data_IF_959185817151
#
_entry.id   IF_959185817151
#
_cell.length_a   1.000
_cell.length_b   1.000
_cell.length_c   1.000
_cell.angle_alpha   90.00
_cell.angle_beta   90.00
_cell.angle_gamma   90.00
#
_symmetry.space_group_name_H-M   'P 1'
#
loop_
_entity.id
_entity.type
_entity.pdbx_description
1 polymer ?
#
# COMPACT_ATOMS: atom_id res chain seq x y z
N UNK A 1 35.73 54.34 30.48
CA UNK A 1 34.85 54.40 31.78
C UNK A 1 33.20 54.53 31.39
N UNK A 2 32.32 53.73 31.59
CA UNK A 2 30.75 53.64 31.48
C UNK A 2 30.23 54.80 30.76
N UNK A 3 29.33 54.18 29.81
CA UNK A 3 28.16 54.13 30.01
C UNK A 3 26.95 54.84 29.86
N UNK A 4 26.26 55.29 28.30
CA UNK A 4 24.88 55.88 28.63
C UNK A 4 23.96 54.81 27.82
N UNK A 5 23.29 54.27 28.48
CA UNK A 5 21.85 53.18 28.14
C UNK A 5 20.95 54.08 26.99
N UNK A 6 20.54 53.87 26.07
CA UNK A 6 20.00 54.55 25.46
C UNK A 6 18.66 53.56 24.87
N UNK A 7 17.50 53.13 25.31
CA UNK A 7 16.48 52.04 24.42
C UNK A 7 16.26 52.89 23.09
N UNK A 8 16.66 51.70 22.48
CA UNK A 8 15.81 51.91 21.08
C UNK A 8 14.61 51.53 20.89
N UNK A 9 13.49 52.36 20.73
CA UNK A 9 11.85 51.58 19.77
C UNK A 9 12.14 50.90 18.54
N UNK A 10 11.59 49.34 18.89
CA UNK A 10 11.31 48.88 17.53
C UNK A 10 9.72 49.35 17.37
N UNK A 11 9.84 49.35 15.73
CA UNK A 11 8.28 49.92 15.44
C UNK A 11 7.66 48.25 15.18
N UNK A 12 6.49 48.33 16.19
CA UNK A 12 5.55 47.44 16.02
C UNK A 12 4.86 47.41 14.40
N UNK A 13 5.69 46.44 13.23
CA UNK A 13 4.72 46.61 12.25
C UNK A 13 3.50 45.88 12.16
N UNK A 14 2.61 46.46 11.47
CA UNK A 14 1.10 46.20 11.03
C UNK A 14 1.26 45.15 10.20
N UNK A 15 0.14 43.94 10.39
CA UNK A 15 -0.64 43.09 10.18
C UNK A 15 -1.16 42.90 9.44
N UNK A 16 -1.07 43.65 8.00
CA UNK A 16 -2.24 43.33 6.86
C UNK A 16 -3.01 42.45 6.73
N UNK A 17 -3.99 42.31 7.11
CA UNK A 17 -5.07 41.54 7.07
C UNK A 17 -5.64 41.07 5.46
N UNK A 18 -4.90 40.57 4.73
CA UNK A 18 -5.02 39.82 3.37
C UNK A 18 -6.25 38.97 3.23
N UNK A 19 -6.94 39.51 3.42
CA UNK A 19 -8.52 38.94 2.80
C UNK A 19 -8.58 38.73 1.41
N UNK A 20 -8.50 37.36 0.97
CA UNK A 20 -7.92 36.73 -0.47
C UNK A 20 -9.17 36.15 -0.44
N UNK A 21 -10.42 36.66 -1.33
CA UNK A 21 -11.42 36.20 -1.64
C UNK A 21 -11.14 34.76 -2.14
N UNK A 22 -12.08 33.85 -1.24
CA UNK A 22 -12.95 32.85 -1.50
C UNK A 22 -14.05 32.70 -2.43
N UNK A 23 -14.08 32.24 -4.15
CA UNK A 23 -15.28 32.58 -4.72
C UNK A 23 -16.44 31.82 -4.10
N UNK A 24 -17.60 32.59 -4.15
CA UNK A 24 -18.87 31.80 -3.42
C UNK A 24 -19.50 31.38 -4.32
N UNK A 25 -19.06 30.11 -3.93
CA UNK A 25 -19.56 28.91 -4.98
C UNK A 25 -21.76 28.59 -4.49
N UNK A 26 -22.37 29.49 -5.20
CA UNK A 26 -23.63 29.52 -5.98
C UNK A 26 -23.84 28.19 -6.73
N UNK A 27 -24.15 27.15 -6.40
CA UNK A 27 -25.18 25.92 -6.97
C UNK A 27 -24.53 24.99 -7.03
N UNK A 28 -24.97 23.64 -6.13
CA UNK A 28 -24.67 22.14 -6.09
C UNK A 28 -23.48 21.96 -6.04
N UNK A 29 -22.98 21.69 -4.80
CA UNK A 29 -21.99 20.53 -4.76
C UNK A 29 -22.32 19.18 -4.83
N UNK A 30 -21.64 18.92 -5.94
CA UNK A 30 -21.37 18.09 -6.30
C UNK A 30 -20.27 16.79 -4.73
N UNK A 31 -21.08 15.59 -4.71
CA UNK A 31 -20.16 14.82 -3.89
C UNK A 31 -18.47 14.83 -3.66
N UNK A 32 -17.96 15.62 -2.46
CA UNK A 32 -16.66 15.45 -2.81
C UNK A 32 -16.84 13.96 -2.75
N UNK A 33 -15.90 13.33 -3.53
CA UNK A 33 -15.55 11.80 -3.87
C UNK A 33 -14.96 11.61 -2.40
N UNK A 34 -15.27 11.00 -1.39
CA UNK A 34 -14.21 10.64 -0.53
C UNK A 34 -13.28 10.06 -0.71
N UNK A 35 -11.99 10.86 -0.58
CA UNK A 35 -10.99 10.14 -0.89
C UNK A 35 -10.43 9.43 0.16
N UNK A 36 -10.43 7.66 0.04
CA UNK A 36 -10.25 6.68 0.83
C UNK A 36 -8.58 6.17 0.73
N UNK A 37 -7.95 6.20 1.18
CA UNK A 37 -6.32 5.53 1.37
C UNK A 37 -6.57 3.86 1.73
N UNK A 38 -5.92 3.19 1.14
CA UNK A 38 -6.08 1.81 1.96
C UNK A 38 -4.81 1.87 2.25
N UNK A 39 -4.95 1.50 3.61
CA UNK A 39 -3.57 1.23 4.34
C UNK A 39 -3.44 -0.15 4.99
N UNK A 40 -1.88 -0.41 4.44
CA UNK A 40 -1.80 -1.79 5.14
C UNK A 40 -0.71 -1.41 6.26
N UNK A 41 -0.65 -2.28 7.43
CA UNK A 41 0.56 -2.06 8.41
C UNK A 41 0.96 -3.82 8.76
N UNK A 42 0.93 -3.45 10.43
CA UNK A 42 1.07 -4.86 11.32
C UNK A 42 -0.20 -5.00 11.99
N UNK A 43 -0.82 -6.29 11.41
CA UNK A 43 -2.31 -6.69 11.99
C UNK A 43 -3.59 -6.04 11.52
N UNK A 44 -2.87 -4.68 10.56
CA UNK A 44 -4.52 -4.18 10.24
C UNK A 44 -4.63 -3.75 8.62
N UNK A 45 -5.65 -3.84 7.98
CA UNK A 45 -5.93 -3.56 6.63
C UNK A 45 -6.73 -2.35 6.71
N UNK A 46 -6.81 -1.26 6.35
CA UNK A 46 -7.79 -0.18 6.66
C UNK A 46 -8.18 0.83 5.56
N UNK A 47 -9.15 1.48 5.35
CA UNK A 47 -9.37 2.42 4.81
C UNK A 47 -9.72 3.99 5.89
N UNK A 48 -8.74 4.89 5.42
CA UNK A 48 -8.65 6.15 6.03
C UNK A 48 -9.16 7.17 5.45
N UNK A 49 -10.37 7.82 5.26
CA UNK A 49 -10.85 8.71 4.83
C UNK A 49 -9.88 10.13 5.22
N UNK A 50 -9.19 10.51 4.12
CA UNK A 50 -8.13 11.54 4.05
C UNK A 50 -8.75 13.24 4.37
N UNK A 51 -10.69 12.95 4.69
CA UNK A 51 -10.51 14.70 4.98
C UNK A 51 -10.94 14.51 6.64
N UNK A 52 -11.55 13.42 7.06
CA UNK A 52 -11.88 13.16 8.76
C UNK A 52 -10.96 12.45 9.26
N UNK A 53 -10.02 12.04 8.77
CA UNK A 53 -9.15 10.89 9.01
C UNK A 53 -9.88 9.98 10.13
N UNK A 54 -11.38 9.54 9.33
CA UNK A 54 -11.56 8.31 10.11
C UNK A 54 -11.41 7.22 9.52
N UNK A 55 -11.20 6.02 10.80
CA UNK A 55 -10.75 4.45 10.15
C UNK A 55 -11.81 4.09 10.03
N UNK A 56 -12.09 2.41 8.76
CA UNK A 56 -12.76 1.78 8.85
C UNK A 56 -11.80 0.94 8.61
N UNK A 57 -11.97 -0.33 9.27
CA UNK A 57 -10.70 -1.67 9.28
C UNK A 57 -11.51 -2.37 8.27
N UNK A 58 -10.96 -3.60 7.57
CA UNK A 58 -11.09 -3.94 6.38
C UNK A 58 -10.89 -5.21 6.88
N UNK A 59 -9.76 -5.96 7.62
CA UNK A 59 -9.11 -7.08 8.27
C UNK A 59 -8.01 -6.79 9.24
N UNK A 60 -8.34 -7.76 10.06
CA UNK A 60 -6.92 -7.72 10.79
C UNK A 60 -6.45 -9.14 11.88
N UNK A 61 -5.63 -9.22 12.37
CA UNK A 61 -5.52 -10.25 13.33
C UNK A 61 -4.21 -11.38 12.19
N UNK A 62 -4.39 -11.16 10.77
CA UNK A 62 -3.46 -12.43 10.13
C UNK A 62 -2.00 -12.07 9.70
N UNK A 63 -1.25 -11.01 10.98
CA UNK A 63 0.13 -10.54 10.59
C UNK A 63 0.40 -9.48 10.18
N UNK A 64 0.99 -9.41 9.09
CA UNK A 64 1.57 -8.23 8.74
C UNK A 64 1.24 -8.26 7.27
N UNK A 65 0.52 -7.29 6.85
CA UNK A 65 0.17 -6.74 5.68
C UNK A 65 1.09 -6.01 4.72
N UNK A 66 0.70 -6.26 3.33
CA UNK A 66 1.96 -5.69 2.45
C UNK A 66 1.30 -5.95 1.06
N UNK A 67 1.58 -4.87 0.12
CA UNK A 67 0.97 -5.05 -1.45
C UNK A 67 -0.48 -5.34 -1.58
N UNK A 68 -1.09 -4.31 -2.30
CA UNK A 68 -2.07 -4.40 -1.78
C UNK A 68 -2.70 -3.90 -3.40
N UNK A 69 -3.72 -4.77 -4.06
CA UNK A 69 -4.69 -4.70 -5.02
C UNK A 69 -5.92 -4.87 -5.03
N UNK A 70 -6.95 -4.36 -6.51
CA UNK A 70 -8.22 -4.81 -6.50
C UNK A 70 -8.59 -6.05 -6.76
N UNK A 71 -9.16 -6.63 -5.84
CA UNK A 71 -9.95 -8.23 -6.20
C UNK A 71 -10.96 -8.22 -7.23
N UNK A 72 -11.57 -9.56 -7.65
CA UNK A 72 -13.08 -9.59 -8.54
C UNK A 72 -14.09 -8.78 -7.16
N UNK A 73 -15.14 -8.65 -7.88
CA UNK A 73 -16.36 -8.36 -7.08
C UNK A 73 -17.03 -9.73 -6.86
N UNK A 74 -17.55 -9.75 -4.98
CA UNK A 74 -18.42 -10.51 -5.26
C UNK A 74 -19.45 -10.64 -4.88
N UNK A 75 -20.34 -11.31 -5.26
CA UNK A 75 -21.87 -11.06 -5.08
C UNK A 75 -22.90 -10.46 -3.59
N UNK A 76 -22.23 -11.42 -2.65
CA UNK A 76 -22.50 -10.98 -1.36
C UNK A 76 -22.01 -9.52 -0.63
N UNK A 77 -20.61 -9.31 -1.17
CA UNK A 77 -19.72 -8.35 -0.15
C UNK A 77 -19.16 -7.35 -1.15
N UNK A 78 -19.52 -7.23 -2.60
CA UNK A 78 -19.02 -5.97 -3.02
C UNK A 78 -17.95 -6.33 -3.37
N UNK A 79 -16.76 -4.80 -3.22
CA UNK A 79 -15.56 -4.72 -3.89
C UNK A 79 -14.57 -5.66 -2.85
N UNK A 80 -13.55 -6.40 -3.19
CA UNK A 80 -12.65 -7.15 -2.14
C UNK A 80 -11.32 -6.39 -2.67
N UNK A 81 -10.31 -6.74 -2.01
CA UNK A 81 -8.83 -6.71 -2.41
C UNK A 81 -8.35 -7.57 -2.10
N UNK A 82 -7.16 -8.11 -2.38
CA UNK A 82 -5.98 -8.90 -2.56
C UNK A 82 -5.04 -8.13 -1.95
N UNK A 83 -4.29 -8.97 -1.30
CA UNK A 83 -3.47 -8.01 0.06
C UNK A 83 -2.35 -9.41 0.57
N UNK A 84 -1.03 -9.00 0.81
CA UNK A 84 -0.22 -10.03 1.04
C UNK A 84 -0.41 -10.20 2.50
N UNK A 85 -0.67 -11.21 2.70
CA UNK A 85 -0.18 -11.51 4.48
C UNK A 85 0.81 -12.14 4.72
N UNK A 86 1.87 -12.08 5.97
CA UNK A 86 2.60 -12.87 6.55
C UNK A 86 3.13 -13.13 8.12
N UNK A 87 3.21 -14.02 8.26
CA UNK A 87 3.71 -14.02 9.85
C UNK A 87 3.88 -12.98 10.27
N UNK A 88 4.00 -12.69 12.09
CA UNK A 88 4.59 -11.69 12.37
C UNK A 88 6.12 -12.27 12.77
N UNK A 89 7.07 -11.02 12.64
CA UNK A 89 8.30 -11.31 12.42
C UNK A 89 8.37 -11.66 13.81
N UNK A 90 8.30 -11.52 15.02
CA UNK A 90 8.13 -11.53 16.39
C UNK A 90 7.66 -12.89 17.26
N UNK A 91 8.07 -14.23 16.97
CA UNK A 91 7.92 -15.64 17.27
C UNK A 91 6.58 -15.99 16.58
N UNK A 92 7.04 -16.00 15.29
CA UNK A 92 6.21 -16.68 14.41
C UNK A 92 5.66 -17.87 14.95
N UNK A 93 3.83 -18.00 14.72
CA UNK A 93 3.16 -19.77 15.00
C UNK A 93 3.88 -20.30 13.81
N UNK A 94 4.10 -19.86 12.30
CA UNK A 94 3.69 -20.80 11.41
C UNK A 94 4.77 -19.54 10.20
N UNK A 95 5.59 -20.02 9.07
CA UNK A 95 6.07 -19.41 7.98
C UNK A 95 5.74 -19.38 7.09
N UNK A 96 4.32 -19.72 6.57
CA UNK A 96 3.25 -19.32 5.72
C UNK A 96 2.97 -18.13 5.27
N UNK A 97 3.41 -17.60 4.14
CA UNK A 97 3.16 -16.43 3.23
C UNK A 97 1.88 -16.83 1.99
N UNK A 98 1.04 -15.57 2.63
CA UNK A 98 -0.54 -15.68 1.43
C UNK A 98 -0.86 -14.84 1.09
N UNK A 99 -1.77 -14.53 -0.09
CA UNK A 99 -2.27 -13.39 -0.71
C UNK A 99 -3.90 -14.03 0.20
N UNK A 100 -4.43 -13.05 0.38
CA UNK A 100 -5.46 -12.91 1.43
C UNK A 100 -6.64 -12.37 0.25
N UNK A 101 -7.80 -12.52 -0.15
CA UNK A 101 -8.86 -11.93 -1.21
C UNK A 101 -10.00 -11.57 0.65
N UNK A 102 -9.62 -10.38 0.53
CA UNK A 102 -10.75 -9.96 1.40
C UNK A 102 -11.83 -8.91 1.08
N UNK A 103 -12.90 -8.96 1.73
CA UNK A 103 -14.18 -8.07 1.67
C UNK A 103 -13.69 -6.85 1.78
N UNK A 104 -14.17 -5.84 0.72
CA UNK A 104 -13.66 -4.31 1.09
C UNK A 104 -15.05 -3.20 1.47
N UNK A 105 -16.13 -3.37 1.01
CA UNK A 105 -17.45 -3.00 1.24
C UNK A 105 -18.03 -3.03 2.21
N UNK A 106 -17.34 -1.68 3.16
CA UNK A 106 -18.39 -1.40 4.33
C UNK A 106 -19.91 -1.08 4.31
N UNK A 107 -21.02 -1.37 5.10
CA UNK A 107 -20.91 -1.70 6.24
C UNK A 107 -20.23 -3.25 7.03
N UNK A 108 -19.79 -4.03 6.10
CA UNK A 108 -19.81 -5.60 6.59
C UNK A 108 -18.91 -5.60 7.51
N UNK A 109 -18.92 -6.78 8.70
CA UNK A 109 -17.90 -6.60 9.69
C UNK A 109 -16.69 -6.91 9.31
N UNK A 110 -15.39 -6.35 9.70
CA UNK A 110 -14.14 -6.44 9.29
C UNK A 110 -14.05 -7.83 9.52
N UNK A 111 -12.76 -8.69 8.71
CA UNK A 111 -12.18 -9.45 8.98
C UNK A 111 -12.61 -11.09 7.69
N UNK A 112 -13.45 -10.84 6.94
CA UNK A 112 -14.15 -11.64 5.87
C UNK A 112 -12.86 -11.53 4.88
N UNK A 113 -12.04 -13.00 4.81
CA UNK A 113 -11.66 -13.66 4.02
C UNK A 113 -12.37 -14.60 3.10
N UNK A 114 -12.24 -14.35 2.11
CA UNK A 114 -13.44 -14.90 1.12
C UNK A 114 -12.12 -15.90 0.58
N UNK A 115 -11.19 -15.75 -0.15
CA UNK A 115 -10.18 -16.51 -0.31
C UNK A 115 -8.66 -16.54 0.36
N UNK A 116 -8.36 -17.47 0.63
CA UNK A 116 -6.60 -17.93 0.70
C UNK A 116 -6.26 -18.57 -0.33
N UNK A 117 -4.39 -17.68 -0.92
CA UNK A 117 -3.98 -18.62 -1.59
C UNK A 117 -2.36 -18.41 -0.95
N UNK A 118 -1.73 -19.75 -0.62
CA UNK A 118 -0.07 -19.89 -0.38
C UNK A 118 0.49 -19.74 -1.14
N UNK A 119 1.32 -18.74 -1.14
CA UNK A 119 2.28 -18.43 -1.90
C UNK A 119 3.81 -18.84 -1.87
N UNK A 120 4.72 -19.34 -2.83
CA UNK A 120 5.89 -20.26 -2.26
C UNK A 120 6.71 -18.83 -2.39
N UNK A 121 6.48 -18.41 -1.20
CA UNK A 121 7.55 -16.87 -0.25
C UNK A 121 8.31 -17.10 0.54
N UNK A 122 9.55 -16.36 0.74
CA UNK A 122 10.24 -15.85 1.53
C UNK A 122 10.17 -14.69 1.73
N UNK A 123 9.55 -14.64 2.76
CA UNK A 123 9.53 -12.59 2.97
C UNK A 123 8.64 -11.62 1.79
N UNK A 124 7.30 -12.34 1.63
CA UNK A 124 6.53 -11.47 0.91
C UNK A 124 6.73 -9.85 0.90
N UNK A 125 6.62 -8.92 0.23
CA UNK A 125 6.72 -7.33 0.36
C UNK A 125 6.46 -6.51 -0.06
N UNK A 126 5.39 -7.21 -1.30
CA UNK A 126 4.96 -6.41 -2.29
C UNK A 126 3.66 -7.28 -3.22
N UNK A 127 2.79 -6.52 -4.05
CA UNK A 127 1.92 -6.99 -4.56
C UNK A 127 1.35 -6.21 -5.94
N UNK A 128 1.40 -6.88 -6.80
CA UNK A 128 0.73 -5.61 -7.94
C UNK A 128 -0.14 -6.35 -8.79
N UNK A 129 -1.06 -5.50 -9.30
CA UNK A 129 -1.72 -6.32 -10.40
C UNK A 129 -1.47 -5.95 -11.86
N UNK A 130 -1.09 -6.52 -12.79
CA UNK A 130 -1.31 -6.01 -13.80
C UNK A 130 -2.59 -6.54 -14.95
N UNK A 131 -3.16 -5.31 -15.08
CA UNK A 131 -4.69 -5.87 -15.21
C UNK A 131 -4.42 -5.72 -17.35
N UNK A 132 -3.33 -5.60 -18.03
CA UNK A 132 -3.25 -5.43 -19.02
C UNK A 132 -2.85 -7.02 -19.50
N UNK A 133 -2.39 -7.72 -19.00
CA UNK A 133 -1.28 -8.90 -18.78
C UNK A 133 -2.48 -10.02 -18.47
N UNK A 134 -3.23 -9.81 -17.49
CA UNK A 134 -4.05 -10.30 -16.68
C UNK A 134 -2.79 -11.45 -15.84
N UNK A 135 -2.03 -10.79 -14.98
CA UNK A 135 -1.16 -10.97 -14.09
C UNK A 135 -0.83 -10.24 -12.59
N UNK A 136 -0.46 -10.90 -11.61
CA UNK A 136 -0.45 -10.76 -10.55
C UNK A 136 1.19 -11.23 -10.34
N UNK A 137 2.17 -9.90 -9.72
CA UNK A 137 3.42 -10.23 -9.37
C UNK A 137 3.04 -10.11 -7.85
N UNK A 138 3.94 -10.42 -7.09
CA UNK A 138 4.59 -10.95 -5.63
C UNK A 138 5.73 -10.61 -5.49
N UNK A 139 6.63 -9.45 -4.82
CA UNK A 139 7.91 -9.27 -4.27
C UNK A 139 7.96 -10.46 -3.35
N UNK A 140 9.11 -11.50 -3.73
CA UNK A 140 9.43 -12.83 -2.61
C UNK A 140 10.56 -11.91 -2.27
N UNK A 141 10.94 -11.18 -1.22
CA UNK A 141 12.42 -10.43 -0.90
C UNK A 141 13.36 -11.63 -0.68
N UNK A 142 13.33 -12.04 0.40
CA UNK A 142 13.85 -12.82 0.78
C UNK A 142 14.80 -13.81 -0.16
N UNK A 143 13.96 -14.29 -0.95
CA UNK A 143 14.41 -15.22 -2.37
C UNK A 143 15.31 -14.43 -3.53
N UNK A 144 14.97 -13.15 -3.33
CA UNK A 144 15.33 -12.04 -4.34
C UNK A 144 14.65 -12.53 -6.05
N UNK A 145 13.05 -12.57 -6.18
CA UNK A 145 12.34 -13.28 -6.89
C UNK A 145 10.79 -12.77 -6.95
N UNK A 146 10.52 -12.65 -8.03
CA UNK A 146 9.54 -11.71 -8.33
C UNK A 146 8.27 -13.34 -9.25
N UNK A 147 7.29 -13.78 -7.90
CA UNK A 147 6.44 -14.57 -8.08
C UNK A 147 5.42 -14.04 -9.30
N UNK A 148 5.29 -14.41 -10.43
CA UNK A 148 4.12 -14.13 -11.88
C UNK A 148 3.32 -15.06 -11.33
N UNK A 149 1.70 -14.52 -11.08
CA UNK A 149 0.29 -15.11 -10.74
C UNK A 149 -0.54 -15.04 -11.90
N UNK A 150 -0.98 -16.41 -11.56
CA UNK A 150 -2.56 -15.72 -12.86
C UNK A 150 -3.54 -14.61 -12.36
N UNK A 151 -3.66 -13.98 -12.38
CA UNK A 151 -4.76 -13.16 -12.39
C UNK A 151 -6.28 -12.84 -11.30
N UNK A 152 -6.74 -14.62 -11.95
CA UNK A 152 -8.11 -14.95 -11.96
C UNK A 152 -8.12 -15.82 -10.72
N UNK A 153 -6.90 -16.95 -11.11
CA UNK A 153 -6.59 -18.11 -10.34
C UNK A 153 -6.01 -17.86 -8.70
N UNK A 154 -4.91 -16.71 -9.19
CA UNK A 154 -3.95 -16.79 -8.25
C UNK A 154 -2.52 -17.83 -8.43
N UNK A 155 -2.83 -18.88 -9.26
CA UNK A 155 -2.18 -19.83 -9.01
C UNK A 155 -0.70 -19.30 -10.00
N UNK A 156 0.56 -20.10 -9.23
CA UNK A 156 1.89 -19.52 -9.59
C UNK A 156 1.84 -20.14 -11.39
N UNK A 157 2.47 -19.33 -12.30
CA UNK A 157 2.56 -19.33 -13.58
C UNK A 157 4.21 -19.72 -13.66
N UNK A 158 4.76 -18.64 -12.90
CA UNK A 158 6.53 -18.13 -13.33
C UNK A 158 7.02 -17.76 -11.75
N UNK A 159 8.36 -18.46 -11.94
CA UNK A 159 9.37 -17.27 -10.70
C UNK A 159 10.69 -16.85 -11.56
N UNK A 160 10.31 -15.34 -11.39
CA UNK A 160 11.28 -14.82 -12.14
C UNK A 160 12.55 -14.40 -10.77
N UNK A 161 13.65 -15.18 -11.20
CA UNK A 161 14.90 -15.06 -10.75
C UNK A 161 15.80 -13.72 -11.04
N UNK A 162 15.60 -13.09 -11.36
CA UNK A 162 15.97 -11.40 -11.50
C UNK A 162 17.00 -10.58 -10.87
N UNK A 163 16.97 -10.92 -9.35
CA UNK A 163 17.52 -10.17 -8.73
C UNK A 163 18.42 -11.78 -7.53
N UNK A 164 18.94 -11.75 -6.67
CA UNK A 164 20.09 -11.95 -5.52
C UNK A 164 19.07 -11.86 -4.27
N UNK A 165 18.96 -12.67 -3.17
CA UNK A 165 19.29 -11.96 -1.64
C UNK A 165 19.65 -11.42 -1.19
N UNK A 166 20.95 -10.38 -1.77
CA UNK A 166 21.51 -9.67 -0.98
C UNK A 166 20.41 -7.74 -2.23
N UNK A 167 19.91 -8.16 -3.22
CA UNK A 167 18.92 -7.07 -3.75
C UNK A 167 17.77 -6.78 -3.00
N UNK A 168 17.48 -7.36 -2.44
CA UNK A 168 16.00 -7.74 -1.34
C UNK A 168 14.68 -6.57 -2.75
N UNK A 169 14.14 -7.69 -3.70
CA UNK A 169 13.21 -6.68 -3.85
C UNK A 169 11.72 -6.45 -3.11
N UNK A 170 11.53 -5.17 -2.64
CA UNK A 170 10.76 -4.71 -1.85
C UNK A 170 9.52 -4.16 -2.44
N UNK A 171 9.37 -3.20 -3.13
CA UNK A 171 8.54 -2.57 -4.03
C UNK A 171 8.38 -2.73 -5.58
N UNK A 172 6.94 -3.45 -6.26
CA UNK A 172 7.20 -3.52 -7.94
C UNK A 172 6.30 -2.31 -8.48
N UNK A 173 6.16 -2.43 -9.45
CA UNK A 173 5.08 -1.83 -10.18
C UNK A 173 4.93 -1.77 -11.38
N UNK A 174 3.80 -2.44 -12.21
CA UNK A 174 3.80 -2.67 -13.64
C UNK A 174 4.27 -1.11 -14.55
N UNK A 175 4.97 -1.38 -15.25
CA UNK A 175 4.89 -0.49 -16.61
C UNK A 175 3.63 -0.30 -17.34
N UNK A 176 3.20 1.23 -17.53
CA UNK A 176 1.82 1.32 -17.86
C UNK A 176 1.82 1.15 -19.36
N UNK A 177 0.76 -0.19 -19.74
CA UNK A 177 0.48 -0.05 -20.86
C UNK A 177 1.38 1.25 -21.98
N UNK A 178 0.79 2.24 -22.07
CA UNK A 178 1.30 3.44 -22.93
C UNK A 178 3.17 3.80 -23.32
N UNK A 179 3.69 2.48 -22.13
CA UNK A 179 5.24 2.75 -21.91
C UNK A 179 5.69 1.65 -22.52
N UNK A 180 5.20 0.53 -22.23
CA UNK A 180 5.57 -0.79 -22.07
C UNK A 180 5.32 -1.43 -23.31
N UNK A 181 3.95 -1.00 -24.58
CA UNK A 181 3.68 -1.91 -25.26
C UNK A 181 3.04 -3.13 -24.90
N UNK A 182 2.95 -4.37 -25.78
CA UNK A 182 2.59 -5.88 -25.64
C UNK A 182 3.50 -6.10 -24.37
N UNK A 183 4.45 -5.91 -23.76
CA UNK A 183 5.59 -6.49 -23.07
C UNK A 183 5.30 -6.14 -21.73
N UNK A 184 5.03 -7.96 -20.93
CA UNK A 184 5.50 -7.53 -19.52
C UNK A 184 6.50 -7.15 -19.00
N UNK A 185 6.13 -5.83 -18.77
CA UNK A 185 7.10 -5.15 -17.89
C UNK A 185 6.96 -4.39 -16.99
N UNK A 186 7.81 -4.42 -15.58
CA UNK A 186 7.84 -3.79 -14.22
C UNK A 186 9.15 -3.39 -14.01
N UNK A 187 8.87 -1.86 -12.88
CA UNK A 187 9.76 -1.41 -12.05
C UNK A 187 9.99 -2.32 -10.81
N UNK A 188 11.00 -2.25 -10.34
CA UNK A 188 11.31 -3.24 -9.40
C UNK A 188 12.00 -1.75 -8.43
N UNK A 189 12.01 -1.96 -7.05
CA UNK A 189 12.62 -0.76 -6.27
C UNK A 189 13.10 -1.87 -5.20
N UNK A 190 14.74 -2.12 -4.92
CA UNK A 190 15.67 -2.27 -4.49
C UNK A 190 16.01 -2.28 -3.03
N UNK A 191 15.62 -2.70 -1.89
CA UNK A 191 16.59 -2.04 -0.92
C UNK A 191 17.69 -2.74 -0.77
N UNK A 192 18.61 -2.20 -0.50
CA UNK A 192 20.14 -2.56 -0.17
C UNK A 192 20.66 -2.77 1.62
N UNK A 193 19.83 -3.85 1.58
CA UNK A 193 20.10 -3.46 3.27
C UNK A 193 21.25 -4.53 3.37
N UNK A 194 22.61 -4.74 1.96
CA UNK A 194 23.28 -5.28 3.15
C UNK A 194 23.71 -6.53 3.21
N UNK A 195 24.47 -7.20 4.19
CA UNK A 195 24.61 -8.89 4.74
C UNK A 195 23.02 -8.93 5.65
N UNK A 196 22.55 -9.58 5.41
CA UNK A 196 21.63 -10.17 6.31
C UNK A 196 21.71 -9.99 8.02
N UNK A 197 21.26 -9.28 8.91
CA UNK A 197 21.87 -9.57 10.50
C UNK A 197 21.61 -10.89 10.18
N UNK A 198 22.77 -11.70 10.99
CA UNK A 198 23.27 -12.42 11.33
C UNK A 198 22.25 -12.95 13.20
N UNK A 199 21.17 -13.03 13.25
CA UNK A 199 20.58 -13.48 14.29
C UNK A 199 20.97 -14.98 14.68
#
# INVERSE_FOLDING_TARGET
KNKQSSEHNIPKKQTREAQQLLPSNDGATAPTRARKLVLASHNRLFYLDVDTFEETTIHEGDGVYYGVFPGPKHETYGDTLWVVSRPHNHHPKESIERLLNVAANPPQPPGITLREVVIPSRFAHDAVLDTNHGVAYVASTEDGTVLELDANTMQLRQKHELFTRHDHVNTISPIAAAESGDSKQFWAMLHRMGKPSTL
#
